data_IF_255810706387
#
_entry.id   IF_255810706387
#
_cell.length_a   1.000
_cell.length_b   1.000
_cell.length_c   1.000
_cell.angle_alpha   90.00
_cell.angle_beta   90.00
_cell.angle_gamma   90.00
#
_symmetry.space_group_name_H-M   'P 1'
#
loop_
_entity.id
_entity.type
_entity.pdbx_description
1 polymer ?
#
# COMPACT_ATOMS: atom_id res chain seq x y z
N UNK A 1 -16.09 19.19 24.82
CA UNK A 1 -14.42 19.15 25.62
C UNK A 1 -13.54 18.67 24.88
N UNK A 2 -13.58 17.85 23.11
CA UNK A 2 -13.18 17.36 22.57
C UNK A 2 -11.88 18.21 21.98
N UNK A 3 -11.96 19.47 21.57
CA UNK A 3 -11.09 19.64 20.52
C UNK A 3 -9.78 20.77 21.79
N UNK A 4 -10.14 21.05 23.19
CA UNK A 4 -9.11 21.08 24.21
C UNK A 4 -8.00 20.01 24.68
N UNK A 5 -8.39 19.15 24.04
CA UNK A 5 -7.45 17.80 24.31
C UNK A 5 -6.63 18.04 23.26
N UNK A 6 -7.14 18.09 21.87
CA UNK A 6 -5.76 18.13 21.05
C UNK A 6 -4.73 19.55 20.85
N UNK A 7 -5.46 20.45 21.59
CA UNK A 7 -4.83 21.35 21.59
C UNK A 7 -3.82 21.34 22.43
N UNK A 8 -4.03 21.31 23.42
CA UNK A 8 -3.29 20.69 24.83
C UNK A 8 -2.15 19.84 24.52
N UNK A 9 -2.52 18.79 23.99
CA UNK A 9 -1.69 17.40 23.43
C UNK A 9 -0.49 18.41 22.30
N UNK A 10 -0.96 18.98 21.40
CA UNK A 10 -0.30 19.47 20.01
C UNK A 10 0.43 20.48 20.42
N UNK A 11 0.24 20.92 21.63
CA UNK A 11 1.04 21.99 22.28
C UNK A 11 2.37 21.76 23.34
N UNK A 12 2.05 21.07 23.48
CA UNK A 12 2.62 19.96 24.93
C UNK A 12 3.61 19.21 23.83
N UNK A 13 3.06 18.41 23.01
CA UNK A 13 4.24 18.22 22.33
C UNK A 13 5.05 18.60 21.19
N UNK A 14 4.67 20.26 20.54
CA UNK A 14 5.20 21.04 20.35
C UNK A 14 6.52 21.78 21.07
N UNK A 15 6.01 21.99 22.05
CA UNK A 15 6.90 22.22 23.67
C UNK A 15 8.37 21.08 23.77
N UNK A 16 7.46 19.93 24.05
CA UNK A 16 8.45 19.06 24.24
C UNK A 16 9.62 18.72 23.15
N UNK A 17 9.30 18.83 21.63
CA UNK A 17 10.29 18.63 20.73
C UNK A 17 11.05 19.94 20.60
N UNK A 18 10.80 21.06 20.83
CA UNK A 18 11.53 22.50 20.86
C UNK A 18 12.47 22.26 22.44
N UNK A 19 12.24 21.79 23.66
CA UNK A 19 12.66 21.63 24.11
C UNK A 19 14.02 20.45 24.46
N UNK A 20 13.60 19.16 23.36
CA UNK A 20 14.44 18.24 23.00
C UNK A 20 15.61 19.15 22.26
N UNK A 21 15.13 19.68 21.46
CA UNK A 21 16.37 20.64 20.37
C UNK A 21 17.07 21.52 21.08
N UNK A 22 16.47 22.07 22.46
CA UNK A 22 17.60 23.44 22.93
C UNK A 22 18.11 22.82 23.73
N UNK A 23 17.53 21.34 24.78
CA UNK A 23 18.63 21.05 26.20
C UNK A 23 19.80 20.12 25.40
N UNK A 24 19.37 19.67 23.81
CA UNK A 24 20.66 19.14 23.03
C UNK A 24 20.82 19.20 21.63
N UNK A 25 21.84 20.43 21.65
CA UNK A 25 22.28 20.72 20.25
C UNK A 25 22.13 19.73 19.41
N UNK A 26 23.01 18.92 19.88
CA UNK A 26 23.53 17.53 19.29
C UNK A 26 22.67 16.67 18.54
N UNK A 27 21.50 16.69 18.75
CA UNK A 27 20.24 16.30 18.32
C UNK A 27 19.91 16.57 16.79
N UNK A 28 20.22 17.71 16.99
CA UNK A 28 19.90 18.61 15.66
C UNK A 28 21.09 17.85 14.64
N UNK A 29 22.46 18.26 15.05
CA UNK A 29 23.45 17.84 14.22
C UNK A 29 22.89 16.54 13.70
N UNK A 30 22.44 15.02 14.31
CA UNK A 30 22.42 13.97 14.17
C UNK A 30 20.74 14.10 13.44
N UNK A 31 20.23 14.89 13.46
CA UNK A 31 18.96 14.92 12.57
C UNK A 31 19.31 15.03 11.17
N UNK A 32 20.51 16.23 11.22
CA UNK A 32 20.96 16.75 9.63
C UNK A 32 21.88 15.54 9.18
N UNK A 33 22.13 14.62 9.80
CA UNK A 33 23.23 13.72 9.30
C UNK A 33 21.86 12.50 8.53
N UNK A 34 20.93 12.19 9.58
CA UNK A 34 19.60 11.77 9.18
C UNK A 34 19.12 12.45 8.19
N UNK A 35 18.80 13.31 7.83
CA UNK A 35 18.14 14.32 7.15
C UNK A 35 17.72 13.42 5.49
N UNK A 36 18.90 13.30 5.00
CA UNK A 36 18.79 12.39 3.40
C UNK A 36 18.17 11.67 3.47
N UNK A 37 18.01 10.47 4.75
CA UNK A 37 17.65 9.36 4.62
C UNK A 37 15.84 9.53 5.17
N UNK A 38 15.70 10.24 5.73
CA UNK A 38 14.66 10.65 6.18
C UNK A 38 13.58 11.72 5.15
N UNK A 39 14.17 12.40 4.65
CA UNK A 39 13.85 12.94 3.26
C UNK A 39 13.75 12.06 2.30
N UNK A 40 14.54 10.88 1.78
CA UNK A 40 14.68 9.70 0.49
C UNK A 40 13.05 8.86 0.78
N UNK A 41 12.92 8.32 2.98
CA UNK A 41 12.10 7.58 3.17
C UNK A 41 10.68 8.62 2.87
N UNK A 42 10.58 9.56 3.15
CA UNK A 42 9.09 10.61 3.19
C UNK A 42 9.03 11.09 1.61
N UNK A 43 10.19 11.18 0.57
CA UNK A 43 9.98 11.02 -0.91
C UNK A 43 9.44 9.86 -0.98
N UNK A 44 9.63 8.67 -0.74
CA UNK A 44 8.95 7.39 -1.21
C UNK A 44 7.78 7.24 -1.13
N UNK A 45 7.91 7.32 0.25
CA UNK A 45 6.24 7.32 0.96
C UNK A 45 5.06 8.14 0.31
N UNK A 46 5.89 9.65 -0.36
CA UNK A 46 4.95 10.62 -0.91
C UNK A 46 4.60 10.07 -1.89
N UNK A 47 5.89 9.28 -2.74
CA UNK A 47 5.48 8.77 -4.44
C UNK A 47 4.60 7.54 -4.31
N UNK A 48 4.85 6.60 -3.43
CA UNK A 48 3.66 5.36 -3.12
C UNK A 48 2.55 6.01 -2.99
N UNK A 49 2.20 7.38 -1.97
CA UNK A 49 0.67 7.34 -2.12
C UNK A 49 -0.03 8.47 -2.91
N UNK A 50 0.79 8.82 -3.83
CA UNK A 50 1.14 9.50 -5.04
C UNK A 50 0.23 8.45 -6.31
N UNK A 51 1.33 7.61 -6.05
CA UNK A 51 0.88 6.38 -7.38
C UNK A 51 -0.55 5.34 -6.60
N UNK A 52 -0.67 5.75 -5.33
CA UNK A 52 -2.09 4.64 -4.96
C UNK A 52 -3.12 5.70 -4.99
N UNK A 53 -2.98 6.91 -5.18
CA UNK A 53 -3.80 8.31 -5.54
C UNK A 53 -4.50 7.97 -7.08
N UNK A 54 -3.19 7.98 -8.03
CA UNK A 54 -3.44 7.77 -9.00
C UNK A 54 -4.25 6.63 -10.06
N UNK A 55 -3.42 5.60 -8.79
CA UNK A 55 -3.90 4.58 -9.30
C UNK A 55 -5.77 4.37 -9.31
N UNK A 56 -6.59 4.16 -10.23
CA UNK A 56 -7.92 3.99 -10.20
C UNK A 56 -8.78 2.77 -8.99
N UNK A 57 -8.77 4.08 -7.99
CA UNK A 57 -9.57 2.96 -7.23
C UNK A 57 -10.54 2.07 -7.47
N UNK A 58 -10.13 1.13 -8.93
CA UNK A 58 -11.78 0.36 -8.66
C UNK A 58 -12.60 0.30 -7.40
N UNK A 59 -13.31 0.41 -8.19
CA UNK A 59 -14.16 0.25 -6.44
C UNK A 59 -14.71 -0.83 -5.54
N UNK A 60 -13.95 -2.07 -5.93
CA UNK A 60 -13.64 -3.36 -5.56
C UNK A 60 -12.63 -3.22 -4.69
N UNK A 61 -12.41 -2.24 -3.57
CA UNK A 61 -11.17 -2.96 -2.28
C UNK A 61 -11.54 -3.97 -1.83
N UNK A 62 -13.06 -4.50 -1.52
CA UNK A 62 -13.41 -6.18 -1.20
C UNK A 62 -12.82 -6.90 -2.24
N UNK A 63 -12.83 -7.19 -3.68
CA UNK A 63 -12.34 -8.37 -4.43
C UNK A 63 -10.54 -7.89 -4.42
N UNK A 64 -9.95 -6.98 -4.68
CA UNK A 64 -8.90 -6.88 -4.66
C UNK A 64 -7.80 -7.87 -3.93
N UNK A 65 -8.81 -7.55 -2.31
CA UNK A 65 -7.77 -8.25 -1.35
C UNK A 65 -8.63 -9.87 -1.55
N UNK A 66 -9.44 -10.14 -1.96
CA UNK A 66 -9.81 -11.72 -2.07
C UNK A 66 -9.12 -12.34 -3.12
N UNK A 67 -8.85 -11.53 -4.15
CA UNK A 67 -7.60 -12.39 -4.92
C UNK A 67 -6.67 -12.56 -4.79
N UNK A 68 -6.34 -11.98 -3.77
CA UNK A 68 -4.96 -12.20 -3.02
C UNK A 68 -4.95 -13.47 -2.33
N UNK A 69 -5.89 -13.97 -1.01
CA UNK A 69 -6.81 -14.60 -0.31
C UNK A 69 -6.85 -15.99 -1.51
N UNK A 70 -7.28 -15.65 -2.64
CA UNK A 70 -7.80 -16.80 -3.34
C UNK A 70 -6.52 -17.55 -4.04
N UNK A 71 -5.30 -16.87 -4.38
CA UNK A 71 -4.00 -16.99 -5.09
C UNK A 71 -3.18 -17.73 -3.81
N UNK A 72 -3.27 -17.15 -2.61
CA UNK A 72 -2.77 -17.80 -1.25
C UNK A 72 -2.78 -19.71 -1.11
N UNK A 73 -4.62 -19.09 -0.86
CA UNK A 73 -5.66 -20.67 -1.28
C UNK A 73 -5.45 -21.49 -2.18
N UNK A 74 -4.66 -21.19 -3.30
CA UNK A 74 -4.36 -22.39 -3.82
C UNK A 74 -5.24 -22.69 -5.02
N UNK A 75 -6.35 -21.70 -5.15
CA UNK A 75 -7.55 -21.90 -6.18
C UNK A 75 -7.07 -21.27 -7.42
N UNK A 76 -5.90 -21.72 -8.56
CA UNK A 76 -5.45 -21.71 -9.92
C UNK A 76 -6.56 -21.65 -10.84
N UNK A 77 -7.03 -20.95 -11.50
CA UNK A 77 -8.03 -20.71 -12.02
C UNK A 77 -7.73 -21.93 -13.28
N UNK A 78 -8.19 -23.00 -14.05
CA UNK A 78 -7.31 -23.96 -14.54
C UNK A 78 -6.91 -23.51 -15.46
N UNK A 79 -5.56 -22.93 -16.01
CA UNK A 79 -4.87 -22.49 -16.96
C UNK A 79 -5.46 -23.44 -17.69
N UNK A 80 -6.45 -22.77 -18.92
CA UNK A 80 -6.59 -23.40 -20.05
C UNK A 80 -5.97 -23.69 -21.20
N UNK A 81 -5.14 -25.02 -21.03
CA UNK A 81 -4.25 -25.60 -21.97
C UNK A 81 -5.26 -25.89 -23.00
N UNK A 82 -4.94 -24.99 -24.06
CA UNK A 82 -5.56 -24.79 -25.47
C UNK A 82 -4.67 -25.64 -25.70
N UNK A 83 -4.70 -26.78 -26.13
CA UNK A 83 -4.13 -28.59 -26.57
C UNK A 83 -5.49 -28.43 -27.92
N UNK A 84 -5.14 -27.75 -29.04
CA UNK A 84 -5.55 -27.80 -30.42
C UNK A 84 -6.21 -29.37 -30.84
N UNK A 85 -7.41 -29.57 -31.42
CA UNK A 85 -7.71 -31.08 -32.14
C UNK A 85 -6.67 -31.15 -33.24
N UNK A 86 -7.09 -32.33 -33.36
CA UNK A 86 -8.30 -33.21 -34.48
C UNK A 86 -9.69 -33.69 -34.27
N UNK A 87 -10.61 -33.12 -34.15
CA UNK A 87 -11.33 -34.52 -35.42
C UNK A 87 -11.51 -35.88 -35.37
N UNK A 88 -12.83 -35.74 -34.89
CA UNK A 88 -13.43 -37.16 -35.06
C UNK A 88 -14.89 -37.02 -35.24
N UNK A 89 -15.37 -36.52 -37.08
CA UNK A 89 -16.26 -36.32 -37.56
C UNK A 89 -17.82 -36.92 -36.47
N UNK A 90 -18.71 -36.20 -36.89
CA UNK A 90 -19.81 -36.02 -36.74
C UNK A 90 -20.34 -36.72 -38.16
N UNK A 91 -20.80 -38.40 -37.74
CA UNK A 91 -21.91 -38.63 -38.85
C UNK A 91 -22.31 -40.46 -38.35
N UNK A 92 -23.44 -41.09 -38.35
CA UNK A 92 -24.63 -40.05 -38.21
C UNK A 92 -25.71 -41.06 -37.75
N UNK A 93 -27.11 -40.29 -37.24
CA UNK A 93 -28.36 -40.84 -36.45
C UNK A 93 -29.23 -40.56 -38.41
N UNK A 94 -29.67 -42.01 -38.42
CA UNK A 94 -31.23 -41.91 -39.54
C UNK A 94 -30.84 -43.09 -39.92
N UNK A 95 -31.65 -44.69 -39.68
CA UNK A 95 -32.88 -45.42 -40.71
C UNK A 95 -33.04 -46.10 -39.27
#
# INVERSE_FOLDING_TARGET
MRFKFHILIASTFSFSIIFICYLAPRFIDILNYFWPLLVSTALFLVAVVVFDRISPLSDSDDKSAEGLLDYVAGELPAVQFVETAPEVEQSVKAD
#
